data_IF_779085137486
#
_entry.id   IF_779085137486
#
_cell.length_a   1.000
_cell.length_b   1.000
_cell.length_c   1.000
_cell.angle_alpha   90.00
_cell.angle_beta   90.00
_cell.angle_gamma   90.00
#
_symmetry.space_group_name_H-M   'P 1'
#
loop_
_entity.id
_entity.type
_entity.pdbx_description
1 polymer ?
#
# COMPACT_ATOMS: atom_id res chain seq x y z
N UNK A 1 8.15 -4.54 -8.61
CA UNK A 1 7.20 -4.64 -7.37
C UNK A 1 6.36 -4.12 -8.63
N UNK A 2 6.40 -2.50 -8.90
CA UNK A 2 5.32 -2.03 -9.63
C UNK A 2 4.85 -2.21 -10.77
N UNK A 3 5.52 -3.34 -11.29
CA UNK A 3 5.13 -3.45 -12.68
C UNK A 3 3.87 -5.37 -12.27
N UNK A 4 4.64 -6.04 -11.51
CA UNK A 4 3.17 -6.84 -10.96
C UNK A 4 2.31 -6.24 -10.48
N UNK A 5 2.37 -5.45 -9.61
CA UNK A 5 0.81 -4.25 -8.73
C UNK A 5 0.65 -3.73 -10.36
N UNK A 6 0.99 -3.96 -11.35
CA UNK A 6 0.29 -3.18 -12.57
C UNK A 6 -0.60 -4.14 -13.13
N UNK A 7 0.09 -5.37 -13.23
CA UNK A 7 -0.61 -6.74 -13.88
C UNK A 7 -1.84 -7.22 -12.95
N UNK A 8 -1.53 -6.21 -11.64
CA UNK A 8 -3.04 -6.85 -10.53
C UNK A 8 -4.10 -5.68 -10.58
N UNK A 9 -3.90 -4.87 -11.94
CA UNK A 9 -4.81 -3.83 -11.73
C UNK A 9 -4.57 -2.52 -10.52
N UNK A 10 -3.51 -2.22 -10.51
CA UNK A 10 -2.65 -1.94 -8.92
C UNK A 10 -2.56 -0.43 -9.36
N UNK A 11 -2.58 1.01 -9.75
CA UNK A 11 -1.83 2.41 -9.60
C UNK A 11 -1.31 2.12 -8.19
N UNK A 12 0.03 2.33 -8.18
CA UNK A 12 1.02 2.32 -7.02
C UNK A 12 2.14 3.39 -7.60
N UNK A 13 2.54 4.00 -6.47
CA UNK A 13 3.81 5.11 -6.37
C UNK A 13 4.52 4.82 -5.46
N UNK A 14 5.82 4.65 -6.44
CA UNK A 14 7.04 3.92 -5.92
C UNK A 14 7.91 5.22 -5.65
N UNK A 15 8.69 5.66 -4.07
CA UNK A 15 9.26 6.38 -3.46
C UNK A 15 10.47 5.62 -3.22
N UNK A 16 11.80 5.79 -3.54
CA UNK A 16 13.07 5.73 -3.23
C UNK A 16 14.04 6.39 -1.84
N UNK A 17 14.68 5.84 -1.16
CA UNK A 17 15.61 6.68 -0.27
C UNK A 17 15.91 6.45 0.79
N UNK A 18 17.38 6.54 1.73
CA UNK A 18 18.03 6.13 2.71
C UNK A 18 18.09 4.86 3.06
N UNK A 19 18.05 3.74 0.96
CA UNK A 19 17.98 2.49 1.20
C UNK A 19 17.00 1.46 1.04
N UNK A 20 16.38 2.12 1.23
CA UNK A 20 14.65 1.93 1.56
C UNK A 20 13.84 2.19 -0.28
N UNK A 21 13.01 1.34 -0.84
CA UNK A 21 11.79 1.99 -1.61
C UNK A 21 10.72 1.86 -0.77
N UNK A 22 9.72 2.63 -1.24
CA UNK A 22 8.39 2.44 -0.33
C UNK A 22 7.39 2.39 -1.33
N UNK A 23 6.50 1.57 -2.10
CA UNK A 23 5.28 1.45 -2.74
C UNK A 23 3.82 1.74 -1.58
N UNK A 24 3.40 3.41 -2.37
CA UNK A 24 2.55 4.01 -1.85
C UNK A 24 1.00 3.25 -3.09
N UNK A 25 0.18 2.33 -2.18
CA UNK A 25 -1.01 1.88 -3.05
C UNK A 25 -2.10 2.24 -2.69
N UNK A 26 -2.44 2.61 -1.36
CA UNK A 26 -4.08 3.30 -0.82
C UNK A 26 -3.62 4.11 0.69
N UNK A 27 -4.27 4.47 1.45
CA UNK A 27 -4.77 5.03 2.45
C UNK A 27 -4.95 4.46 3.09
N UNK A 28 -3.79 3.56 3.76
CA UNK A 28 -3.23 2.60 4.95
C UNK A 28 -2.91 1.35 4.29
N UNK A 29 -2.80 1.20 2.99
CA UNK A 29 -1.64 0.16 2.74
C UNK A 29 -0.59 0.46 1.84
N UNK A 30 0.85 0.84 2.86
CA UNK A 30 1.80 1.33 2.28
C UNK A 30 2.75 -0.21 2.63
N UNK A 31 3.59 -0.54 1.29
CA UNK A 31 4.68 -1.78 1.51
C UNK A 31 6.04 -1.08 1.35
N UNK A 32 6.70 -1.42 2.03
CA UNK A 32 8.30 -0.94 2.50
C UNK A 32 9.29 -2.05 1.77
N UNK A 33 10.66 -1.98 1.28
CA UNK A 33 11.75 -2.40 0.76
C UNK A 33 12.81 -2.10 1.44
N UNK A 34 13.67 -2.93 1.30
CA UNK A 34 14.83 -2.72 1.69
C UNK A 34 16.08 -3.32 0.60
N UNK A 35 15.23 -4.04 -0.42
CA UNK A 35 15.67 -4.46 -1.77
C UNK A 35 15.86 -6.19 -1.76
N UNK A 36 15.31 -6.60 0.18
CA UNK A 36 15.95 -8.15 0.09
C UNK A 36 14.48 -8.69 0.41
N UNK A 37 13.65 -7.99 1.37
CA UNK A 37 12.18 -8.11 2.10
C UNK A 37 11.72 -6.99 1.43
N UNK A 38 10.14 -7.48 1.50
CA UNK A 38 8.99 -6.75 0.99
C UNK A 38 8.26 -6.61 2.80
N UNK A 39 7.83 -5.87 3.12
CA UNK A 39 7.15 -5.82 4.40
C UNK A 39 5.81 -4.83 4.45
N UNK A 40 4.55 -5.06 5.22
CA UNK A 40 3.85 -4.16 4.75
C UNK A 40 2.81 -4.56 6.14
N UNK A 41 2.07 -3.22 7.09
CA UNK A 41 1.16 -3.60 8.03
C UNK A 41 -0.08 -4.28 6.89
N UNK A 42 -0.77 -4.98 8.05
CA UNK A 42 -2.13 -5.94 7.59
C UNK A 42 -2.97 -5.25 8.24
N UNK A 43 -3.28 -4.42 8.88
CA UNK A 43 -4.17 -3.65 9.26
C UNK A 43 -4.74 -4.21 10.50
N UNK A 44 -4.11 -5.69 11.20
CA UNK A 44 -4.22 -6.25 12.59
C UNK A 44 -3.28 -5.12 13.81
N UNK A 45 -4.01 -5.02 14.81
CA UNK A 45 -3.74 -4.92 16.11
C UNK A 45 -3.50 -6.09 17.11
N UNK A 46 -1.96 -6.34 17.03
CA UNK A 46 -2.10 -6.93 18.36
C UNK A 46 -1.98 -6.45 19.80
N UNK A 47 -2.79 -6.51 20.48
CA UNK A 47 -3.37 -5.98 21.49
C UNK A 47 -1.92 -6.45 22.67
N UNK A 48 -1.27 -7.87 22.84
CA UNK A 48 -0.34 -8.47 23.38
C UNK A 48 0.49 -8.07 23.21
N UNK A 49 1.37 -7.27 22.03
CA UNK A 49 2.42 -6.85 21.80
C UNK A 49 1.89 -5.57 21.81
N UNK A 50 1.27 -4.83 22.15
CA UNK A 50 0.95 -3.40 21.63
C UNK A 50 1.70 -2.87 20.30
N UNK A 51 1.64 -3.49 18.88
CA UNK A 51 1.59 -3.09 17.82
C UNK A 51 1.68 -3.12 16.99
N UNK A 52 1.38 -2.91 15.81
CA UNK A 52 0.37 -3.37 14.41
C UNK A 52 1.00 -4.71 13.88
N UNK A 53 0.06 -5.13 13.55
CA UNK A 53 0.68 -6.81 12.72
C UNK A 53 1.26 -6.55 11.18
N UNK A 54 2.22 -7.11 10.97
CA UNK A 54 3.32 -7.08 10.05
C UNK A 54 3.12 -8.18 9.01
N UNK A 55 3.12 -7.96 7.76
CA UNK A 55 3.34 -9.09 7.36
C UNK A 55 4.68 -8.72 6.10
N UNK A 56 5.47 -10.05 5.85
CA UNK A 56 6.71 -9.77 5.15
C UNK A 56 7.21 -11.19 3.92
N UNK A 57 8.02 -10.84 3.12
CA UNK A 57 8.42 -11.51 2.06
C UNK A 57 9.20 -11.24 1.32
N UNK A 58 10.30 -12.16 0.86
CA UNK A 58 11.46 -11.97 0.26
C UNK A 58 11.50 -11.35 -0.78
N UNK A 59 12.33 -10.58 -1.41
CA UNK A 59 12.31 -9.87 -2.78
C UNK A 59 12.45 -10.89 -3.96
N UNK A 60 12.50 -11.91 -3.76
CA UNK A 60 12.91 -13.40 -4.72
C UNK A 60 11.03 -13.37 -4.97
N UNK A 61 10.30 -13.37 -3.87
CA UNK A 61 8.70 -13.91 -4.02
C UNK A 61 8.00 -13.04 -4.74
N UNK A 62 8.64 -11.91 -5.85
CA UNK A 62 7.97 -10.62 -5.99
C UNK A 62 6.54 -10.62 -6.68
N UNK A 63 6.14 -12.07 -7.34
CA UNK A 63 4.76 -12.51 -7.59
C UNK A 63 3.72 -12.77 -6.47
N UNK A 64 4.54 -13.49 -4.98
CA UNK A 64 3.45 -13.55 -4.08
C UNK A 64 3.56 -12.23 -3.04
N UNK A 65 4.46 -12.02 -3.12
CA UNK A 65 4.02 -10.19 -2.19
C UNK A 65 2.81 -9.51 -3.65
N UNK A 66 2.79 -9.39 -4.53
CA UNK A 66 2.12 -8.41 -5.06
C UNK A 66 0.96 -9.35 -5.58
N UNK A 67 0.84 -10.56 -5.39
CA UNK A 67 -0.94 -11.30 -5.13
C UNK A 67 -1.39 -10.93 -3.54
N UNK A 68 -0.70 -10.82 -2.46
CA UNK A 68 -1.13 -10.89 -1.10
C UNK A 68 -1.33 -9.21 -1.26
N UNK A 69 -0.88 -8.54 -1.54
CA UNK A 69 -0.83 -7.39 -1.45
C UNK A 69 -2.16 -6.67 -2.32
N UNK A 70 -2.53 -7.14 -3.62
CA UNK A 70 -3.52 -7.20 -4.32
C UNK A 70 -4.78 -7.98 -3.55
N UNK A 71 -4.50 -9.04 -2.76
CA UNK A 71 -5.78 -9.33 -1.81
C UNK A 71 -6.38 -8.23 -1.02
N UNK A 72 -4.98 -8.05 -0.55
CA UNK A 72 -5.25 -6.61 0.87
C UNK A 72 -5.59 -5.28 0.37
N UNK A 73 -5.53 -5.11 -0.63
CA UNK A 73 -6.25 -3.96 -1.12
C UNK A 73 -7.72 -4.02 -1.54
N UNK A 74 -8.21 -5.55 -2.17
CA UNK A 74 -9.34 -5.72 -2.20
C UNK A 74 -10.37 -5.49 -1.46
N UNK A 75 -9.83 -6.08 0.02
CA UNK A 75 -10.22 -5.86 1.37
C UNK A 75 -10.52 -4.52 1.75
N UNK A 76 -9.58 -4.30 2.01
CA UNK A 76 -9.26 -2.77 2.11
C UNK A 76 -10.57 -2.05 1.72
N UNK A 77 -10.68 -2.27 -0.12
CA UNK A 77 -11.40 -1.26 -0.78
C UNK A 77 -13.00 -1.54 -0.52
N UNK A 78 -13.26 -2.65 0.22
CA UNK A 78 -14.74 -3.72 0.32
C UNK A 78 -14.81 -2.79 1.61
N UNK A 79 -14.09 -2.65 2.88
CA UNK A 79 -14.33 -1.80 3.80
C UNK A 79 -13.94 -0.03 3.99
N UNK A 80 -13.01 -0.08 3.55
CA UNK A 80 -13.41 1.60 2.90
C UNK A 80 -13.63 1.82 1.71
N UNK A 81 -14.89 2.13 0.98
CA UNK A 81 -15.03 2.29 -0.09
C UNK A 81 -14.60 4.16 -0.32
N UNK A 82 -13.45 4.00 -1.60
CA UNK A 82 -12.89 5.33 -1.71
C UNK A 82 -13.76 6.13 -1.22
N UNK A 83 -12.83 7.64 -0.78
CA UNK A 83 -13.54 9.28 -0.68
C UNK A 83 -13.74 9.39 -1.70
N UNK A 84 -15.08 9.44 -2.35
CA UNK A 84 -15.37 10.06 -3.58
C UNK A 84 -14.89 11.34 -3.78
N UNK A 85 -13.78 11.13 -5.00
CA UNK A 85 -12.79 12.33 -5.04
C UNK A 85 -14.13 13.35 -4.92
N UNK A 86 -13.99 14.57 -3.88
CA UNK A 86 -14.64 15.52 -4.17
C UNK A 86 -13.81 16.08 -5.28
N UNK A 87 -14.22 15.85 -6.76
CA UNK A 87 -13.90 16.63 -7.68
C UNK A 87 -14.10 18.09 -7.22
N UNK A 88 -13.43 18.96 -7.48
CA UNK A 88 -13.06 20.06 -7.46
C UNK A 88 -13.89 21.48 -6.67
N UNK A 89 -13.96 21.69 -5.60
CA UNK A 89 -14.55 22.85 -5.11
C UNK A 89 -13.01 23.59 -4.90
N UNK A 90 -12.73 24.12 -5.40
CA UNK A 90 -11.53 25.20 -5.43
C UNK A 90 -12.75 26.50 -5.48
N UNK A 91 -13.43 26.98 -4.22
CA UNK A 91 -13.69 28.30 -4.37
C UNK A 91 -12.51 29.12 -4.30
N UNK A 92 -12.95 29.70 -5.95
CA UNK A 92 -11.91 30.71 -5.90
C UNK A 92 -12.87 31.69 -5.28
N UNK A 93 -12.44 32.74 -4.09
CA UNK A 93 -12.70 33.94 -3.53
C UNK A 93 -12.60 34.94 -4.48
N UNK A 94 -13.68 35.68 -5.02
CA UNK A 94 -13.37 37.14 -5.99
C UNK A 94 -12.85 38.00 -4.82
N UNK A 95 -12.25 38.97 -5.38
CA UNK A 95 -11.24 40.11 -4.74
C UNK A 95 -12.54 41.42 -4.71
#
# INVERSE_FOLDING_TARGET
MKAELKHCGIDADVNDGYGLAVVSIWTGLTVWSDGLTFWWRTGGWDARRGRAVYAWHAAEELERVARRVALRYADLQKTHPLPTTRAGAHHADPV
#
